data_IF_768898456198
#
_entry.id   IF_768898456198
#
_cell.length_a   1.000
_cell.length_b   1.000
_cell.length_c   1.000
_cell.angle_alpha   90.00
_cell.angle_beta   90.00
_cell.angle_gamma   90.00
#
_symmetry.space_group_name_H-M   'P 1'
#
loop_
_entity.id
_entity.type
_entity.pdbx_description
1 polymer ?
#
# COMPACT_ATOMS: atom_id res chain seq x y z
N UNK A 1 -6.47 25.18 28.79
CA UNK A 1 -4.89 24.33 28.46
C UNK A 1 -4.81 23.20 29.09
N UNK A 2 -5.45 21.92 28.12
CA UNK A 2 -5.29 20.41 28.68
C UNK A 2 -3.79 20.03 28.04
N UNK A 3 -3.12 19.63 29.05
CA UNK A 3 -1.18 19.13 29.01
C UNK A 3 -2.39 17.56 29.02
N UNK A 4 -1.83 16.74 26.95
CA UNK A 4 -1.65 15.46 26.96
C UNK A 4 -0.16 14.73 27.83
N UNK A 5 -0.56 13.76 28.77
CA UNK A 5 0.61 12.90 29.41
C UNK A 5 0.56 11.96 28.47
N UNK A 6 1.74 10.95 28.81
CA UNK A 6 1.96 9.80 27.59
C UNK A 6 1.51 8.85 28.26
N UNK A 7 0.84 8.68 29.40
CA UNK A 7 -0.43 7.32 29.49
C UNK A 7 -1.94 7.43 28.75
N UNK A 8 -2.24 9.02 28.61
CA UNK A 8 -3.33 9.23 27.76
C UNK A 8 -3.70 8.93 26.51
N UNK A 9 -1.56 9.18 25.96
CA UNK A 9 -1.50 8.93 24.92
C UNK A 9 -1.54 7.31 24.36
N UNK A 10 -1.34 6.94 25.09
CA UNK A 10 -1.19 5.14 24.85
C UNK A 10 -2.58 4.96 25.06
N UNK A 11 -3.21 5.73 25.74
CA UNK A 11 -4.82 5.35 26.03
C UNK A 11 -5.75 5.11 24.90
N UNK A 12 -5.42 6.10 23.75
CA UNK A 12 -5.96 6.71 22.22
C UNK A 12 -5.19 5.67 21.35
N UNK A 13 -4.30 5.55 21.44
CA UNK A 13 -3.90 4.44 20.17
C UNK A 13 -4.34 2.79 20.92
N UNK A 14 -4.48 2.35 22.05
CA UNK A 14 -5.01 1.10 22.37
C UNK A 14 -6.49 1.11 21.99
N UNK A 15 -7.23 1.93 22.20
CA UNK A 15 -8.60 2.24 22.27
C UNK A 15 -9.01 2.66 20.41
N UNK A 16 -8.53 2.99 19.84
CA UNK A 16 -8.43 3.19 18.34
C UNK A 16 -9.27 4.18 18.18
N UNK A 17 -9.73 4.77 19.10
CA UNK A 17 -11.31 5.74 19.15
C UNK A 17 -10.96 7.23 18.06
N UNK A 18 -9.89 7.66 17.95
CA UNK A 18 -9.38 9.26 17.84
C UNK A 18 -8.15 9.26 17.33
N UNK A 19 -7.25 9.15 16.09
CA UNK A 19 -5.96 9.56 16.03
C UNK A 19 -6.17 11.36 15.26
N UNK A 20 -6.70 11.63 15.24
CA UNK A 20 -6.53 13.35 15.50
C UNK A 20 -6.05 14.23 16.66
N UNK A 21 -6.20 13.35 17.65
CA UNK A 21 -5.67 14.35 18.67
C UNK A 21 -4.40 14.65 18.58
N UNK A 22 -3.55 13.37 18.09
CA UNK A 22 -1.83 13.13 18.12
C UNK A 22 -1.83 14.31 16.86
N UNK A 23 -2.47 15.10 16.07
CA UNK A 23 -2.13 16.03 15.11
C UNK A 23 -2.42 17.62 15.41
N UNK A 24 -3.39 17.58 16.38
CA UNK A 24 -3.91 18.91 17.65
C UNK A 24 -3.51 19.60 18.21
N UNK A 25 -1.92 19.23 17.98
CA UNK A 25 -1.10 19.95 19.45
C UNK A 25 -0.97 21.25 19.39
N UNK A 26 -1.25 22.06 20.30
CA UNK A 26 -1.13 23.84 19.91
C UNK A 26 1.13 23.94 20.08
N UNK A 27 1.17 24.47 18.75
CA UNK A 27 2.99 24.50 18.71
C UNK A 27 3.00 24.27 17.43
N UNK A 28 4.06 24.62 16.64
CA UNK A 28 4.83 24.62 15.17
C UNK A 28 5.60 22.99 15.29
N UNK A 29 6.16 22.65 16.74
CA UNK A 29 6.43 21.39 16.42
C UNK A 29 5.81 20.17 16.89
N UNK A 30 5.03 19.95 15.95
CA UNK A 30 4.54 18.66 16.18
C UNK A 30 5.39 17.31 16.39
N UNK A 31 4.95 16.67 17.74
CA UNK A 31 5.85 15.64 18.28
C UNK A 31 6.63 14.66 17.36
N UNK A 32 7.72 14.20 17.98
CA UNK A 32 8.62 13.52 16.41
C UNK A 32 8.23 12.49 16.71
N UNK A 33 8.32 11.90 15.40
CA UNK A 33 7.73 10.88 14.92
C UNK A 33 8.61 9.41 15.01
N UNK A 34 9.79 9.39 15.63
CA UNK A 34 10.68 8.70 16.40
C UNK A 34 10.52 8.22 17.98
N UNK A 35 10.19 9.75 18.45
CA UNK A 35 9.82 9.42 19.82
C UNK A 35 8.09 9.15 19.78
N UNK A 36 6.87 9.18 19.06
CA UNK A 36 6.37 8.46 19.39
C UNK A 36 6.25 6.88 18.69
N UNK A 37 7.43 6.36 17.96
CA UNK A 37 7.58 5.10 17.88
C UNK A 37 8.27 4.65 19.49
N UNK A 38 8.97 5.08 19.95
CA UNK A 38 9.91 4.85 20.93
C UNK A 38 9.21 4.86 22.38
N UNK A 39 8.41 5.95 22.49
CA UNK A 39 7.60 6.03 24.14
C UNK A 39 6.24 5.60 23.47
N UNK A 40 5.14 5.66 23.09
CA UNK A 40 3.83 5.49 22.58
C UNK A 40 3.68 3.72 21.37
N UNK A 41 4.73 3.48 21.18
CA UNK A 41 4.71 2.27 20.55
C UNK A 41 4.08 2.59 19.05
N UNK A 42 3.75 3.44 18.40
CA UNK A 42 3.09 4.41 17.16
C UNK A 42 4.26 3.90 16.02
N UNK A 43 3.97 2.79 15.13
CA UNK A 43 4.64 2.95 14.27
C UNK A 43 5.18 4.11 13.73
N UNK A 44 6.16 4.15 12.60
CA UNK A 44 6.77 5.55 12.29
C UNK A 44 5.90 5.86 11.31
N UNK A 45 5.69 4.96 10.13
CA UNK A 45 5.23 4.86 8.64
C UNK A 45 3.70 5.87 9.23
N UNK A 46 3.14 5.24 10.05
CA UNK A 46 1.72 5.76 10.60
C UNK A 46 1.19 7.11 10.85
N UNK A 47 2.18 7.25 12.06
CA UNK A 47 2.44 8.42 12.42
C UNK A 47 2.82 9.64 11.23
N UNK A 48 4.06 9.25 10.24
CA UNK A 48 4.21 10.08 9.45
C UNK A 48 2.80 10.54 7.83
N UNK A 49 1.64 9.00 7.89
CA UNK A 49 0.69 9.15 6.99
C UNK A 49 -0.27 10.11 8.12
N UNK A 50 -0.52 9.69 9.19
CA UNK A 50 -1.47 10.78 9.70
C UNK A 50 -0.84 11.88 10.00
N UNK A 51 -0.04 12.72 10.02
CA UNK A 51 0.43 13.61 9.49
C UNK A 51 0.16 14.30 7.91
N UNK A 52 0.78 13.64 7.55
CA UNK A 52 0.82 14.04 5.80
C UNK A 52 -1.04 14.05 5.26
N UNK A 53 -2.05 13.20 6.17
CA UNK A 53 -3.44 13.48 5.79
C UNK A 53 -4.06 14.51 6.18
N UNK A 54 -3.21 15.03 7.58
CA UNK A 54 -3.82 16.12 8.70
C UNK A 54 -3.32 17.71 7.74
N UNK A 55 -2.03 17.71 7.10
CA UNK A 55 -1.49 18.89 6.30
C UNK A 55 -2.73 19.49 5.22
N UNK A 56 -3.29 18.31 4.84
CA UNK A 56 -4.01 17.87 3.23
C UNK A 56 -5.77 18.46 3.69
N UNK A 57 -5.75 17.90 4.84
CA UNK A 57 -7.33 17.92 5.37
C UNK A 57 -7.20 18.51 6.74
N UNK A 58 -7.70 19.15 7.06
CA UNK A 58 -7.61 19.55 8.62
C UNK A 58 -8.47 18.94 9.82
N UNK A 59 -9.05 18.16 9.16
CA UNK A 59 -9.98 16.79 10.37
C UNK A 59 -9.53 15.49 9.71
N UNK A 60 -8.73 14.72 9.78
CA UNK A 60 -8.48 13.35 9.86
C UNK A 60 -9.46 12.62 10.23
N UNK A 61 -10.31 12.01 9.54
CA UNK A 61 -11.12 11.60 10.55
C UNK A 61 -10.97 10.10 11.20
N UNK A 62 -11.60 9.61 12.22
CA UNK A 62 -11.01 8.54 13.20
C UNK A 62 -10.71 7.16 12.40
N UNK A 63 -11.43 6.93 11.49
CA UNK A 63 -11.67 6.12 10.80
C UNK A 63 -11.21 5.69 9.17
N UNK A 64 -10.17 6.92 8.97
CA UNK A 64 -9.73 7.15 7.30
C UNK A 64 -8.60 5.80 7.07
N UNK A 65 -8.38 5.24 8.06
CA UNK A 65 -7.08 4.20 7.29
C UNK A 65 -7.92 2.44 7.79
N UNK A 66 -8.93 2.67 8.43
CA UNK A 66 -10.02 1.69 8.50
C UNK A 66 -10.52 1.07 7.06
N UNK A 67 -9.67 -0.35 6.90
CA UNK A 67 -9.91 -1.19 6.05
C UNK A 67 -9.75 -2.57 6.34
N UNK A 68 -9.72 -3.29 5.13
CA UNK A 68 -9.29 -4.86 5.12
C UNK A 68 -7.84 -4.85 5.32
N UNK A 69 -7.47 -5.87 5.87
CA UNK A 69 -5.61 -6.35 5.76
C UNK A 69 -5.32 -6.07 4.23
N UNK A 70 -4.11 -5.68 4.87
CA UNK A 70 -3.26 -5.79 3.73
C UNK A 70 -2.97 -6.93 3.16
N UNK A 71 -2.39 -8.16 3.95
CA UNK A 71 -2.85 -9.55 3.85
C UNK A 71 -3.51 -9.94 2.72
N UNK A 72 -5.27 -9.63 2.85
CA UNK A 72 -6.44 -9.77 2.26
C UNK A 72 -6.37 -9.22 0.88
N UNK A 73 -6.26 -7.90 1.29
CA UNK A 73 -5.53 -7.57 -0.66
C UNK A 73 -5.11 -8.18 -1.36
N UNK A 74 -3.72 -8.36 -0.44
CA UNK A 74 -2.71 -9.27 -1.61
C UNK A 74 -3.41 -10.11 -1.74
N UNK A 75 -3.66 -11.28 -1.05
CA UNK A 75 -4.19 -12.48 -1.58
C UNK A 75 -5.29 -12.82 -2.42
N UNK A 76 -6.51 -11.82 -2.25
CA UNK A 76 -7.53 -11.82 -2.74
C UNK A 76 -7.61 -11.00 -4.13
N UNK A 77 -6.62 -10.22 -4.90
CA UNK A 77 -6.99 -9.11 -5.75
C UNK A 77 -6.00 -9.21 -6.33
N UNK A 78 -4.62 -8.81 -5.64
CA UNK A 78 -3.06 -8.69 -6.44
C UNK A 78 -2.23 -9.92 -6.46
N UNK A 79 -2.67 -11.27 -6.09
CA UNK A 79 -2.15 -12.47 -6.49
C UNK A 79 -2.79 -12.76 -7.75
N UNK A 80 -3.94 -13.23 -7.68
CA UNK A 80 -5.07 -13.33 -9.05
C UNK A 80 -4.51 -12.80 -10.15
N UNK A 81 -4.12 -11.24 -9.91
CA UNK A 81 -3.96 -10.53 -11.12
C UNK A 81 -2.82 -10.70 -11.56
N UNK A 82 -1.92 -11.08 -10.59
CA UNK A 82 -0.42 -11.14 -10.98
C UNK A 82 0.53 -11.81 -11.63
N UNK A 83 -0.86 -12.90 -12.08
CA UNK A 83 -0.69 -14.10 -13.10
C UNK A 83 0.55 -15.21 -13.14
N UNK A 84 0.68 -14.82 -10.85
CA UNK A 84 1.95 -15.88 -10.75
C UNK A 84 0.92 -17.68 -10.42
N UNK A 85 1.97 -18.06 -11.32
CA UNK A 85 1.48 -19.84 -11.52
C UNK A 85 1.17 -20.48 -9.78
N UNK A 86 0.74 -21.46 -9.62
CA UNK A 86 -0.16 -21.50 -8.60
C UNK A 86 1.42 -22.68 -7.55
N UNK A 87 2.00 -23.12 -8.55
CA UNK A 87 3.64 -23.70 -7.89
C UNK A 87 4.15 -22.49 -7.02
N UNK A 88 4.42 -21.50 -7.78
CA UNK A 88 5.36 -20.57 -7.23
C UNK A 88 4.67 -19.97 -6.19
N UNK A 89 3.56 -20.06 -6.09
CA UNK A 89 2.64 -19.49 -4.96
C UNK A 89 2.78 -20.41 -3.35
N UNK A 90 2.81 -21.86 -4.30
CA UNK A 90 3.64 -22.92 -3.18
C UNK A 90 4.68 -22.38 -2.61
N UNK A 91 5.58 -22.58 -3.35
CA UNK A 91 7.25 -22.50 -3.26
C UNK A 91 7.07 -21.37 -2.22
N UNK A 92 7.12 -20.42 -3.12
CA UNK A 92 7.59 -18.74 -2.36
C UNK A 92 6.66 -18.71 -0.70
N UNK A 93 5.16 -18.73 -0.69
CA UNK A 93 4.46 -18.26 0.30
C UNK A 93 4.11 -19.48 1.22
N UNK A 94 4.10 -20.83 0.85
CA UNK A 94 3.90 -21.88 1.70
C UNK A 94 2.24 -22.19 1.78
N UNK A 95 1.67 -21.91 1.07
CA UNK A 95 0.66 -21.56 0.71
C UNK A 95 -0.14 -21.96 -0.83
N UNK A 96 -1.45 -22.86 -0.85
CA UNK A 96 -2.13 -23.46 -2.09
C UNK A 96 -2.75 -22.21 -2.99
N UNK A 97 -2.82 -21.71 -3.78
CA UNK A 97 -3.65 -20.81 -4.66
C UNK A 97 -4.31 -21.69 -6.21
N UNK A 98 -5.31 -21.04 -6.17
CA UNK A 98 -6.00 -20.87 -7.38
C UNK A 98 -5.01 -20.48 -8.30
N UNK A 99 -5.53 -20.99 -10.00
CA UNK A 99 -5.26 -20.98 -11.05
C UNK A 99 -5.20 -19.33 -11.03
N UNK A 100 -4.69 -18.73 -11.86
CA UNK A 100 -5.00 -17.01 -12.61
C UNK A 100 -6.20 -17.44 -12.95
N UNK A 101 -7.25 -15.65 -12.83
CA UNK A 101 -8.63 -16.12 -13.28
C UNK A 101 -8.13 -15.84 -15.27
N UNK A 102 -9.11 -16.39 -16.35
CA UNK A 102 -8.74 -15.64 -17.48
C UNK A 102 -9.69 -14.51 -18.08
N UNK A 103 -9.75 -13.98 -18.74
CA UNK A 103 -10.22 -12.60 -18.77
C UNK A 103 -11.71 -12.55 -17.99
N UNK A 104 -12.33 -13.29 -18.21
CA UNK A 104 -13.69 -13.35 -17.96
C UNK A 104 -14.15 -13.20 -16.32
N UNK A 105 -13.09 -14.49 -15.23
CA UNK A 105 -12.79 -14.15 -14.26
C UNK A 105 -12.12 -12.84 -13.57
N UNK A 106 -11.45 -12.35 -14.26
CA UNK A 106 -10.56 -10.97 -13.91
C UNK A 106 -11.51 -9.71 -13.94
N UNK A 107 -12.23 -9.62 -15.27
CA UNK A 107 -13.48 -8.75 -14.99
C UNK A 107 -14.53 -9.17 -13.67
N UNK A 108 -14.71 -9.87 -13.33
CA UNK A 108 -15.80 -10.39 -12.36
C UNK A 108 -15.32 -10.10 -10.92
N UNK A 109 -13.73 -10.65 -11.13
CA UNK A 109 -13.16 -10.04 -9.89
C UNK A 109 -12.58 -8.48 -9.43
N UNK A 110 -12.42 -8.09 -10.79
CA UNK A 110 -12.88 -6.36 -10.44
C UNK A 110 -13.90 -6.04 -9.94
N UNK A 111 -15.17 -6.04 -11.02
CA UNK A 111 -16.27 -5.45 -10.63
C UNK A 111 -16.43 -6.11 -9.36
N UNK A 112 -16.61 -7.22 -8.24
CA UNK A 112 -16.88 -7.32 -7.10
C UNK A 112 -16.11 -6.74 -6.31
N UNK A 113 -14.29 -6.76 -6.50
CA UNK A 113 -13.88 -5.73 -5.62
C UNK A 113 -14.34 -4.06 -5.57
N UNK A 114 -14.36 -3.57 -6.82
CA UNK A 114 -15.14 -2.09 -6.91
C UNK A 114 -16.60 -2.32 -6.17
N UNK A 115 -17.26 -2.87 -6.16
CA UNK A 115 -18.35 -3.01 -5.67
C UNK A 115 -18.68 -3.02 -4.14
N UNK A 116 -17.54 -4.52 -3.60
CA UNK A 116 -17.66 -4.80 -2.13
C UNK A 116 -17.25 -3.43 -1.22
N UNK A 117 -18.04 -2.78 -0.15
CA UNK A 117 -17.28 -2.21 1.04
C UNK A 117 -16.31 -2.99 1.85
N UNK A 118 -14.88 -2.34 1.47
CA UNK A 118 -13.93 -3.06 2.63
C UNK A 118 -12.68 -1.71 2.86
N UNK A 119 -13.50 -0.62 3.21
CA UNK A 119 -13.11 0.33 3.76
C UNK A 119 -12.09 1.19 2.94
N UNK A 120 -12.20 0.98 1.44
CA UNK A 120 -11.14 1.19 0.65
C UNK A 120 -11.99 2.72 -0.19
N UNK A 121 -11.84 4.03 -0.27
CA UNK A 121 -12.56 5.07 -1.38
C UNK A 121 -12.28 4.62 -3.13
N UNK A 122 -13.26 5.22 -3.87
CA UNK A 122 -12.72 4.23 -5.46
C UNK A 122 -11.21 4.74 -5.76
N UNK A 123 -10.99 6.00 -5.19
CA UNK A 123 -9.71 5.94 -5.67
C UNK A 123 -8.47 5.38 -5.50
N UNK A 124 -8.57 5.50 -4.05
CA UNK A 124 -7.63 3.85 -3.66
C UNK A 124 -7.64 2.29 -4.22
N UNK A 125 -9.33 1.71 -4.42
CA UNK A 125 -9.37 0.56 -5.34
C UNK A 125 -8.76 0.86 -7.06
N UNK A 126 -8.97 1.92 -7.36
CA UNK A 126 -8.24 1.95 -8.85
C UNK A 126 -6.90 2.14 -8.38
N UNK A 127 -6.09 2.67 -7.46
CA UNK A 127 -4.64 2.48 -7.19
C UNK A 127 -4.29 0.82 -7.18
N UNK A 128 -4.91 0.50 -6.59
CA UNK A 128 -5.05 -1.29 -6.34
C UNK A 128 -5.36 -2.13 -7.84
N UNK A 129 -6.27 -1.30 -8.37
CA UNK A 129 -6.48 -1.96 -9.83
C UNK A 129 -4.98 -1.72 -10.37
N UNK A 130 -5.00 -0.35 -10.90
CA UNK A 130 -3.97 -0.20 -11.66
C UNK A 130 -2.66 -0.66 -11.78
N UNK A 131 -2.42 -0.60 -10.19
CA UNK A 131 -0.73 -1.19 -9.07
C UNK A 131 -0.21 0.01 -9.28
N UNK A 132 -0.71 1.23 -8.96
CA UNK A 132 -0.15 2.47 -8.98
C UNK A 132 -0.99 3.16 -7.23
N UNK A 133 0.01 3.11 -6.31
CA UNK A 133 -0.39 3.62 -5.23
C UNK A 133 0.73 5.30 -5.19
N UNK A 134 0.93 5.58 -5.99
CA UNK A 134 1.15 7.13 -5.79
C UNK A 134 0.81 7.54 -7.49
N UNK A 135 -0.96 7.20 -7.53
CA UNK A 135 -2.13 8.10 -8.12
C UNK A 135 -1.47 9.00 -9.42
N UNK A 136 -0.57 8.48 -10.41
CA UNK A 136 -0.02 8.66 -11.47
C UNK A 136 1.52 9.55 -10.97
N UNK A 137 1.80 9.39 -9.79
CA UNK A 137 3.19 10.10 -9.01
C UNK A 137 4.27 9.04 -9.82
N UNK A 138 5.06 9.85 -9.69
CA UNK A 138 6.53 8.89 -9.88
C UNK A 138 6.98 7.82 -8.88
N UNK A 139 7.42 6.92 -9.20
CA UNK A 139 7.76 6.16 -8.42
C UNK A 139 9.18 6.34 -7.68
N UNK A 140 8.98 6.37 -5.85
CA UNK A 140 9.90 6.75 -5.24
C UNK A 140 11.14 6.12 -5.03
N UNK A 141 11.21 5.12 -5.53
CA UNK A 141 12.63 4.27 -5.59
C UNK A 141 12.91 3.28 -6.69
N UNK A 142 14.07 2.99 -6.70
CA UNK A 142 14.64 2.05 -7.86
C UNK A 142 14.97 0.32 -7.59
N UNK A 143 14.84 -0.14 -8.17
CA UNK A 143 15.55 -1.84 -7.74
C UNK A 143 17.04 -1.83 -6.64
N UNK A 144 17.73 -0.48 -7.02
CA UNK A 144 19.09 -0.66 -6.34
C UNK A 144 18.60 -0.05 -4.51
N UNK A 145 17.87 0.70 -4.83
CA UNK A 145 17.17 1.43 -3.73
C UNK A 145 16.58 0.17 -2.93
N UNK A 146 15.88 -0.51 -3.22
CA UNK A 146 15.17 -1.77 -2.57
C UNK A 146 16.21 -2.64 -1.48
N UNK A 147 17.30 -3.43 -2.63
CA UNK A 147 18.63 -3.88 -2.30
C UNK A 147 19.15 -3.63 -0.98
N UNK A 148 19.56 -1.84 -1.08
CA UNK A 148 19.86 -1.45 0.20
C UNK A 148 18.75 -1.06 1.32
N UNK A 149 17.95 -1.46 1.21
CA UNK A 149 16.90 -1.37 2.30
C UNK A 149 16.81 -2.69 2.53
N UNK A 150 16.64 -3.32 1.85
CA UNK A 150 17.08 -5.65 2.55
C UNK A 150 18.40 -5.15 3.18
N UNK A 151 19.19 -4.84 2.88
CA UNK A 151 20.51 -4.36 3.81
C UNK A 151 20.55 -4.04 4.88
N UNK A 152 19.41 -3.07 4.97
CA UNK A 152 19.23 -2.52 6.63
C UNK A 152 18.23 -2.99 7.29
N UNK A 153 17.54 -4.10 6.92
CA UNK A 153 16.93 -5.10 7.59
C UNK A 153 17.18 -6.39 7.92
N UNK A 154 18.49 -6.93 7.42
CA UNK A 154 18.99 -8.23 7.73
C UNK A 154 20.59 -7.81 7.40
N UNK A 155 21.19 -9.23 8.39
CA UNK A 155 22.49 -8.90 8.74
C UNK A 155 22.62 -9.91 7.71
N UNK A 156 22.83 -9.36 6.11
CA UNK A 156 23.83 -9.86 5.01
C UNK A 156 23.94 -9.27 4.29
N UNK A 157 25.19 -9.24 3.66
CA UNK A 157 26.56 -8.73 2.92
C UNK A 157 25.60 -8.38 1.67
N UNK A 158 25.75 -7.27 0.74
CA UNK A 158 25.28 -7.13 -0.62
C UNK A 158 25.66 -7.66 -1.67
N UNK A 159 26.99 -9.21 -1.45
CA UNK A 159 27.22 -9.67 -2.40
C UNK A 159 25.92 -10.81 -2.27
N UNK A 160 26.08 -11.37 -1.09
CA UNK A 160 24.82 -12.43 -0.87
C UNK A 160 23.93 -12.38 -1.38
N UNK A 161 23.07 -10.87 -1.03
CA UNK A 161 21.43 -10.55 -2.03
C UNK A 161 21.55 -10.74 -3.24
N UNK A 162 22.98 -9.94 -4.09
CA UNK A 162 23.36 -10.12 -5.52
C UNK A 162 23.21 -11.57 -6.09
N UNK A 163 23.80 -12.08 -5.28
CA UNK A 163 23.81 -13.89 -6.03
C UNK A 163 22.20 -14.54 -5.65
N UNK A 164 21.50 -14.52 -4.60
CA UNK A 164 20.35 -14.71 -4.67
C UNK A 164 19.85 -14.30 -5.67
N UNK A 165 19.83 -12.30 -5.76
CA UNK A 165 18.77 -12.30 -7.13
C UNK A 165 19.33 -12.53 -8.44
N UNK A 166 20.44 -13.27 -8.71
CA UNK A 166 20.21 -13.81 -9.84
C UNK A 166 19.95 -14.96 -10.15
N UNK A 167 19.86 -15.65 -9.01
CA UNK A 167 18.44 -16.90 -9.14
C UNK A 167 17.29 -16.76 -8.95
N UNK A 168 16.94 -15.93 -8.47
CA UNK A 168 15.19 -15.87 -7.96
C UNK A 168 14.86 -14.41 -9.44
N UNK A 169 15.73 -13.86 -9.71
CA UNK A 169 15.57 -12.83 -11.23
C UNK A 169 14.72 -11.72 -10.71
N UNK A 170 13.99 -11.84 -9.48
CA UNK A 170 13.10 -10.67 -9.12
C UNK A 170 13.51 -10.10 -7.55
N UNK A 171 13.81 -8.56 -7.36
CA UNK A 171 13.78 -8.25 -5.89
C UNK A 171 12.46 -8.62 -5.33
N UNK A 172 11.68 -8.30 -5.34
CA UNK A 172 10.21 -8.99 -4.98
C UNK A 172 10.22 -10.22 -4.05
N UNK A 173 10.67 -11.18 -4.80
CA UNK A 173 11.17 -12.07 -4.13
C UNK A 173 11.91 -12.21 -3.02
N UNK A 174 13.00 -11.71 -3.28
CA UNK A 174 14.10 -11.18 -1.89
C UNK A 174 13.06 -10.88 -0.65
N UNK A 175 12.13 -9.71 -1.08
CA UNK A 175 11.50 -9.06 -0.10
C UNK A 175 10.87 -10.45 1.21
N UNK A 176 9.81 -11.36 0.00
CA UNK A 176 9.42 -12.11 0.59
C UNK A 176 10.11 -13.36 1.23
N UNK A 177 11.53 -14.03 0.62
CA UNK A 177 12.74 -14.79 1.32
C UNK A 177 13.06 -14.36 2.79
N UNK A 178 12.81 -12.80 2.62
CA UNK A 178 13.27 -11.86 4.00
C UNK A 178 12.46 -12.58 5.15
N UNK A 179 11.10 -12.32 5.10
CA UNK A 179 10.66 -12.90 6.23
C UNK A 179 9.81 -14.25 6.43
N UNK A 180 9.43 -14.41 7.68
CA UNK A 180 9.40 -15.63 8.26
C UNK A 180 7.95 -16.29 8.34
N UNK A 181 7.42 -14.99 8.80
CA UNK A 181 5.68 -15.49 8.88
C UNK A 181 4.94 -14.94 7.80
N UNK A 182 3.49 -15.95 7.70
CA UNK A 182 2.77 -15.42 6.29
C UNK A 182 2.39 -14.24 6.03
N UNK A 183 1.73 -13.72 7.11
CA UNK A 183 1.19 -12.64 7.59
C UNK A 183 1.78 -11.93 9.06
N UNK A 184 1.64 -10.76 9.15
CA UNK A 184 2.03 -10.10 10.70
C UNK A 184 0.85 -9.39 11.81
N UNK A 185 1.26 -9.44 12.96
CA UNK A 185 0.20 -9.32 14.00
C UNK A 185 1.06 -8.27 14.94
N UNK A 186 0.73 -7.13 15.04
CA UNK A 186 -1.35 -6.93 14.56
C UNK A 186 -1.11 -6.48 12.96
N UNK A 187 -2.33 -6.66 11.54
CA UNK A 187 -2.42 -6.08 10.33
C UNK A 187 -1.91 -5.29 10.09
N UNK A 188 -1.22 -5.18 9.09
CA UNK A 188 -1.59 -3.92 8.58
C UNK A 188 -2.59 -3.51 7.54
N UNK A 189 -3.44 -2.45 7.67
CA UNK A 189 -4.67 -2.39 7.26
C UNK A 189 -4.06 -1.61 5.02
N UNK A 190 -5.31 -1.81 4.29
CA UNK A 190 -4.78 -1.50 2.94
C UNK A 190 -4.59 -0.24 2.84
N UNK A 191 -5.50 0.85 3.66
CA UNK A 191 -5.90 2.49 3.27
C UNK A 191 -4.44 2.58 4.15
N UNK A 192 -3.81 1.98 5.29
CA UNK A 192 -2.45 2.68 5.51
C UNK A 192 -1.86 2.24 4.84
N UNK A 193 -0.95 1.34 4.01
CA UNK A 193 -0.18 0.73 2.92
C UNK A 193 -0.36 1.84 1.88
N UNK A 194 -1.72 2.16 1.33
CA UNK A 194 -2.03 2.75 0.38
C UNK A 194 -1.76 3.87 0.29
N UNK A 195 -1.96 4.95 1.36
CA UNK A 195 -1.81 6.18 2.09
C UNK A 195 -0.84 6.66 2.35
N UNK A 196 0.11 5.51 2.79
CA UNK A 196 1.87 5.98 2.98
C UNK A 196 2.14 5.78 2.20
N UNK A 197 2.13 5.02 1.00
CA UNK A 197 3.25 5.48 -0.37
C UNK A 197 2.40 6.10 -1.19
N UNK A 198 1.09 7.11 -1.01
CA UNK A 198 1.27 7.95 -1.56
C UNK A 198 1.70 9.25 -1.17
N UNK A 199 1.84 9.53 -0.09
CA UNK A 199 2.14 10.42 1.18
C UNK A 199 3.79 10.35 0.93
N UNK A 200 4.16 9.25 0.73
CA UNK A 200 5.97 9.06 0.51
C UNK A 200 6.48 9.82 -0.56
N UNK A 201 5.23 9.63 -2.17
CA UNK A 201 5.77 10.48 -3.48
C UNK A 201 5.44 11.76 -2.93
N UNK A 202 4.65 13.03 -2.14
CA UNK A 202 4.89 14.12 -2.27
C UNK A 202 6.14 14.55 -2.30
N UNK A 203 6.53 15.97 -2.72
CA UNK A 203 7.42 16.88 -2.98
C UNK A 203 7.83 16.97 -1.38
N UNK A 204 8.92 17.18 -1.27
CA UNK A 204 9.38 17.75 0.18
C UNK A 204 10.11 16.16 1.39
N UNK A 205 9.18 15.26 0.57
CA UNK A 205 9.75 14.14 1.58
C UNK A 205 11.14 13.64 1.22
N UNK A 206 12.14 13.79 2.21
CA UNK A 206 13.38 13.62 2.15
C UNK A 206 13.68 11.89 1.37
N UNK A 207 14.91 11.43 1.02
CA UNK A 207 15.22 10.43 0.81
C UNK A 207 15.53 9.03 2.03
N UNK A 208 16.17 9.96 3.13
CA UNK A 208 16.23 9.32 4.30
C UNK A 208 14.92 8.44 4.94
N UNK A 209 13.94 9.82 5.24
CA UNK A 209 12.50 9.64 5.94
C UNK A 209 11.49 8.26 4.65
N UNK A 210 11.75 8.50 3.51
CA UNK A 210 11.06 7.30 2.20
C UNK A 210 12.02 5.75 3.06
N UNK A 211 13.35 5.90 3.26
CA UNK A 211 13.45 4.58 3.19
C UNK A 211 13.37 4.19 4.98
N UNK A 212 12.77 5.32 5.64
CA UNK A 212 12.55 5.01 7.35
C UNK A 212 11.35 4.56 7.24
N UNK A 213 10.09 5.24 6.86
CA UNK A 213 8.76 4.63 6.28
C UNK A 213 8.80 3.05 5.16
N UNK A 214 9.72 2.92 4.87
CA UNK A 214 9.36 1.89 4.50
C UNK A 214 10.23 0.10 4.69
N UNK A 215 11.06 0.96 5.54
CA UNK A 215 11.72 -0.19 6.94
C UNK A 215 10.46 -0.54 7.70
N UNK A 216 9.92 0.57 8.39
CA UNK A 216 8.64 0.62 9.23
C UNK A 216 7.76 -0.22 8.86
N UNK A 217 7.21 0.15 7.16
CA UNK A 217 6.12 -0.68 6.81
C UNK A 217 6.85 -2.16 6.77
N UNK A 218 7.77 -2.82 6.26
CA UNK A 218 8.52 -3.72 5.53
C UNK A 218 8.94 -4.46 7.18
N UNK A 219 9.01 -4.20 8.17
CA UNK A 219 9.21 -4.68 9.26
C UNK A 219 8.19 -5.34 9.85
N UNK A 220 6.50 -5.12 9.71
CA UNK A 220 5.50 -5.53 10.23
C UNK A 220 4.64 -6.26 8.45
N UNK A 221 5.38 -6.20 7.73
CA UNK A 221 4.88 -7.10 6.65
C UNK A 221 4.60 -8.65 6.96
N UNK A 222 4.12 -9.69 6.48
CA UNK A 222 4.19 -10.91 6.34
C UNK A 222 4.99 -11.37 4.71
N UNK A 223 5.40 -12.50 4.43
CA UNK A 223 5.76 -12.65 3.08
C UNK A 223 5.25 -12.14 2.34
N UNK A 224 3.73 -12.75 1.71
CA UNK A 224 2.89 -12.19 1.17
C UNK A 224 3.05 -10.68 0.62
N UNK A 225 2.67 -9.64 1.40
CA UNK A 225 2.71 -8.38 2.05
C UNK A 225 4.02 -7.98 1.43
N UNK A 226 5.22 -8.00 2.20
CA UNK A 226 6.39 -7.83 1.47
C UNK A 226 6.47 -8.07 0.20
N UNK A 227 5.92 -8.88 -0.67
CA UNK A 227 6.63 -8.96 -1.87
C UNK A 227 5.62 -8.00 -2.69
N UNK A 228 4.03 -7.88 -2.36
CA UNK A 228 3.70 -6.83 -3.30
C UNK A 228 4.00 -5.49 -2.87
N UNK A 229 4.28 -5.57 -1.55
CA UNK A 229 5.14 -3.83 -1.18
C UNK A 229 6.08 -3.24 -2.37
N UNK A 230 7.01 -4.32 -2.47
CA UNK A 230 8.16 -4.09 -3.20
C UNK A 230 8.06 -4.10 -4.86
N UNK A 231 6.74 -4.56 -5.31
CA UNK A 231 6.43 -4.54 -6.32
C UNK A 231 5.24 -3.33 -6.54
N UNK A 232 4.97 -2.63 -5.72
CA UNK A 232 3.78 -1.67 -5.95
C UNK A 232 4.85 -0.56 -5.78
N UNK A 233 5.93 -0.48 -4.78
CA UNK A 233 6.87 0.67 -4.40
C UNK A 233 7.93 0.71 -5.96
N UNK A 234 8.12 -0.11 -6.74
CA UNK A 234 9.08 -0.41 -8.13
C UNK A 234 7.85 0.50 -9.41
N UNK A 235 6.28 0.36 -8.97
CA UNK A 235 5.30 0.88 -10.29
C UNK A 235 5.31 -0.26 -11.06
N UNK A 236 5.90 -1.92 -10.08
CA UNK A 236 5.66 -2.93 -10.84
C UNK A 236 4.91 -4.30 -10.82
N UNK A 237 4.13 -3.83 -9.99
CA UNK A 237 3.07 -4.42 -9.65
C UNK A 237 2.77 -5.44 -10.81
N UNK A 238 2.69 -5.21 -11.98
CA UNK A 238 2.54 -6.35 -13.07
C UNK A 238 1.55 -7.34 -13.50
N UNK A 239 0.46 -6.43 -13.24
CA UNK A 239 -0.81 -7.13 -13.21
C UNK A 239 -1.49 -7.29 -14.34
N UNK A 240 -0.76 -7.12 -15.73
CA UNK A 240 -1.04 -7.20 -16.86
C UNK A 240 -1.89 -6.22 -17.53
N UNK A 241 -1.95 -5.19 -17.18
CA UNK A 241 -2.58 -3.89 -17.46
C UNK A 241 -2.67 -3.21 -18.94
N UNK A 242 -1.52 -3.71 -19.80
CA UNK A 242 -1.75 -3.23 -21.22
C UNK A 242 -2.72 -3.64 -21.93
N UNK A 243 -4.01 -4.27 -21.60
CA UNK A 243 -5.30 -3.88 -22.24
C UNK A 243 -6.36 -4.05 -21.49
N UNK A 244 -6.50 -3.44 -19.93
CA UNK A 244 -7.62 -3.41 -19.92
C UNK A 244 -8.24 -1.98 -19.58
N UNK A 245 -7.71 -0.81 -19.79
CA UNK A 245 -8.30 0.20 -19.85
C UNK A 245 -9.87 0.39 -20.63
N UNK A 246 -10.12 -0.34 -20.98
CA UNK A 246 -11.93 -1.03 -22.19
C UNK A 246 -12.60 -1.59 -20.64
N UNK A 247 -11.74 -2.41 -20.11
CA UNK A 247 -12.06 -3.32 -18.96
C UNK A 247 -12.66 -2.86 -17.93
N UNK A 248 -11.70 -1.53 -17.45
CA UNK A 248 -11.51 -0.78 -16.24
C UNK A 248 -12.81 0.53 -16.54
N UNK A 249 -13.07 1.00 -18.20
CA UNK A 249 -14.18 1.86 -18.67
C UNK A 249 -15.30 1.25 -18.21
N UNK A 250 -15.23 -0.28 -18.43
CA UNK A 250 -16.87 -0.87 -18.61
C UNK A 250 -17.55 -0.35 -17.12
N UNK A 251 -16.25 -1.25 -16.47
CA UNK A 251 -16.70 -1.40 -14.68
C UNK A 251 -17.30 -0.03 -14.02
N UNK A 252 -16.13 0.93 -14.41
CA UNK A 252 -16.48 2.54 -14.08
C UNK A 252 -18.13 2.51 -14.50
N UNK A 253 -17.86 2.39 -15.82
CA UNK A 253 -19.51 2.50 -16.49
C UNK A 253 -20.86 2.16 -16.53
N UNK A 254 -20.16 0.76 -15.81
CA UNK A 254 -21.64 0.06 -15.04
C UNK A 254 -22.17 0.55 -13.78
N UNK A 255 -21.12 0.79 -13.05
CA UNK A 255 -21.06 1.34 -11.57
C UNK A 255 -21.70 2.29 -10.79
N UNK A 256 -21.49 3.40 -12.65
CA UNK A 256 -21.80 4.82 -12.25
C UNK A 256 -23.03 5.00 -13.27
N UNK A 257 -23.37 4.27 -14.31
CA UNK A 257 -24.45 4.67 -14.90
C UNK A 257 -23.92 5.48 -16.14
N UNK A 258 -22.71 5.57 -16.25
CA UNK A 258 -21.63 5.92 -17.63
C UNK A 258 -21.70 4.77 -18.42
N UNK A 259 -21.44 5.79 -20.13
CA UNK A 259 -21.39 4.64 -21.22
C UNK A 259 -20.16 4.59 -21.15
N UNK A 260 -19.98 3.53 -21.12
CA UNK A 260 -18.14 2.88 -21.15
C UNK A 260 -17.06 3.78 -22.09
N UNK A 261 -18.31 4.06 -23.70
CA UNK A 261 -17.19 4.86 -24.03
C UNK A 261 -16.29 6.20 -23.74
N UNK A 262 -17.43 6.96 -23.18
CA UNK A 262 -17.36 8.29 -22.80
C UNK A 262 -16.26 8.56 -21.74
N UNK A 263 -16.16 7.02 -20.51
CA UNK A 263 -15.75 6.92 -19.48
C UNK A 263 -14.09 6.70 -20.14
N UNK A 264 -13.69 5.88 -21.01
CA UNK A 264 -12.74 5.81 -22.11
C UNK A 264 -12.08 6.67 -22.83
N UNK A 265 -12.98 7.53 -22.94
CA UNK A 265 -13.00 8.90 -23.43
C UNK A 265 -11.87 9.44 -22.40
N UNK A 266 -12.94 9.87 -21.44
CA UNK A 266 -12.47 10.37 -19.67
C UNK A 266 -10.90 10.54 -19.80
N UNK A 267 -10.75 9.17 -19.90
CA UNK A 267 -9.98 8.10 -18.99
C UNK A 267 -8.59 8.84 -19.64
N UNK A 268 -8.82 8.41 -21.54
CA UNK A 268 -7.53 8.54 -22.44
C UNK A 268 -7.03 10.66 -22.15
N UNK A 269 -8.01 11.15 -22.09
CA UNK A 269 -7.74 12.96 -21.85
C UNK A 269 -7.03 13.36 -20.59
N UNK A 270 -7.36 12.81 -19.45
CA UNK A 270 -7.04 13.05 -18.41
C UNK A 270 -6.03 11.93 -17.75
N UNK A 271 -6.82 11.25 -16.48
CA UNK A 271 -6.03 9.66 -16.16
C UNK A 271 -7.75 9.77 -15.63
N UNK A 272 -7.44 8.03 -15.16
CA UNK A 272 -8.36 7.50 -14.30
C UNK A 272 -8.54 7.69 -12.82
N UNK A 273 -7.57 8.45 -12.21
CA UNK A 273 -7.97 8.76 -10.88
C UNK A 273 -8.77 10.13 -10.82
N UNK A 274 -8.41 10.72 -11.89
CA UNK A 274 -9.09 12.36 -11.83
C UNK A 274 -10.41 11.95 -12.36
N UNK A 275 -10.86 10.80 -13.31
CA UNK A 275 -12.32 10.79 -13.56
C UNK A 275 -13.17 10.05 -12.36
N UNK A 276 -12.18 9.28 -11.85
CA UNK A 276 -13.10 8.94 -10.34
C UNK A 276 -13.33 9.85 -9.25
N UNK A 277 -12.16 11.25 -9.33
CA UNK A 277 -12.88 12.08 -7.82
C UNK A 277 -13.88 13.07 -8.75
N UNK A 278 -14.32 12.57 -10.00
CA UNK A 278 -15.58 13.51 -10.47
C UNK A 278 -17.06 12.66 -10.32
N UNK A 279 -16.49 11.25 -10.37
CA UNK A 279 -17.79 10.32 -10.25
C UNK A 279 -18.70 9.86 -9.26
#
# INVERSE_FOLDING_TARGET
MHFVGQPELRGWIAHGDDLAPITRGIGRNLVDANWLEDEVGLPFHLAFTIRSLATEDAAVAPHTLDSIPFFSLCKGLFLPLSGMAPEKVAHLFGFQAAAAPDTAGREALLQQFLTKDVGLSLVQKLSCILGDPFRGGPATMKRDSLIRLLLSLQLKTQRQLLDRLTVVGDVAVLFAESRQALHAEPPLTAAEVLETLRCMAKRGVSRSTRFDILRSLVQRCGKLEAYFLARLVLKKAGFGFDYEGPLLARALGERFGAPPDLVAHATALTDAFHVADVL
#
